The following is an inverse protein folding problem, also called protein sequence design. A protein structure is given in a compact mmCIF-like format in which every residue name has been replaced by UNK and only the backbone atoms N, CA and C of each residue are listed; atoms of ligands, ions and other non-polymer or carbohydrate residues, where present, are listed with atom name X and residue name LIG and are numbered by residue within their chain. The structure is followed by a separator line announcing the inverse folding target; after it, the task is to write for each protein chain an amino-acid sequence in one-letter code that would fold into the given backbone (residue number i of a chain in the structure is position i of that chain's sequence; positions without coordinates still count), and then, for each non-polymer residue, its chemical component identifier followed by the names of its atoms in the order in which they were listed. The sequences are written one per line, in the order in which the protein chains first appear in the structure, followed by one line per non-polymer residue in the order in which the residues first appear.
data_IF_958009807702
#
_entry.id   IF_958009807702
#
_cell.length_a   1.000
_cell.length_b   1.000
_cell.length_c   1.000
_cell.angle_alpha   90.00
_cell.angle_beta   90.00
_cell.angle_gamma   90.00
#
_symmetry.space_group_name_H-M   'P 1'
#
loop_
_entity.id
_entity.type
_entity.pdbx_description
1 polymer ?
#
# COMPACT_ATOMS: atom_id res chain seq x y z
N UNK A 1 -46.88 -21.21 -10.14
CA UNK A 1 -46.89 -21.25 -11.29
C UNK A 1 -45.11 -20.31 -11.65
N UNK A 2 -44.44 -21.00 -11.59
CA UNK A 2 -43.19 -21.04 -11.65
C UNK A 2 -42.59 -20.55 -12.98
N UNK A 3 -41.95 -19.49 -13.49
CA UNK A 3 -41.83 -18.82 -14.52
C UNK A 3 -40.14 -18.36 -14.72
N UNK A 4 -39.26 -19.25 -15.14
CA UNK A 4 -37.80 -18.96 -15.38
C UNK A 4 -37.25 -17.93 -16.18
N UNK A 5 -36.34 -17.29 -15.04
CA UNK A 5 -35.35 -16.10 -15.84
C UNK A 5 -34.41 -17.06 -16.53
N UNK A 6 -34.88 -16.25 -18.35
CA UNK A 6 -34.00 -16.45 -19.39
C UNK A 6 -33.25 -14.77 -19.24
N UNK A 7 -32.01 -15.00 -19.84
CA UNK A 7 -30.61 -14.07 -20.16
C UNK A 7 -30.37 -14.98 -21.56
N UNK A 8 -30.38 -14.13 -22.60
CA UNK A 8 -29.87 -14.43 -23.90
C UNK A 8 -28.26 -14.71 -23.34
N UNK A 9 -27.87 -15.91 -24.45
CA UNK A 9 -26.27 -16.19 -24.48
C UNK A 9 -25.40 -15.43 -25.86
N UNK A 10 -24.51 -14.73 -24.95
CA UNK A 10 -23.42 -13.68 -25.96
C UNK A 10 -22.87 -15.07 -26.48
N UNK A 11 -22.96 -15.18 -27.84
CA UNK A 11 -21.67 -16.08 -28.78
C UNK A 11 -21.35 -14.99 -29.49
N UNK A 12 -20.46 -15.11 -30.36
CA UNK A 12 -19.69 -14.96 -31.68
C UNK A 12 -18.40 -13.84 -31.75
N UNK A 13 -17.42 -14.07 -31.08
CA UNK A 13 -16.18 -13.59 -32.15
C UNK A 13 -15.88 -13.94 -33.79
N UNK A 14 -15.71 -13.02 -34.28
CA UNK A 14 -14.19 -13.89 -35.34
C UNK A 14 -13.30 -12.59 -35.31
N UNK A 15 -12.00 -12.90 -35.24
CA UNK A 15 -11.23 -13.87 -35.98
C UNK A 15 -10.33 -12.97 -37.07
N UNK A 16 -8.90 -13.11 -36.54
CA UNK A 16 -8.34 -12.29 -37.68
C UNK A 16 -6.48 -13.31 -37.22
N UNK A 17 -6.38 -14.00 -38.34
CA UNK A 17 -5.44 -15.05 -38.02
C UNK A 17 -3.91 -14.16 -38.84
N UNK A 18 -2.57 -14.48 -38.42
CA UNK A 18 -1.22 -14.23 -38.54
C UNK A 18 -0.44 -13.99 -39.25
N UNK A 19 0.61 -12.99 -39.25
CA UNK A 19 1.86 -12.66 -39.86
C UNK A 19 2.96 -11.66 -39.41
N UNK A 20 3.89 -11.81 -40.01
CA UNK A 20 5.24 -12.41 -39.52
C UNK A 20 6.41 -12.25 -38.73
N UNK A 21 7.16 -13.14 -38.13
CA UNK A 21 8.45 -12.42 -37.27
C UNK A 21 8.92 -11.90 -37.94
N UNK A 22 9.66 -10.94 -37.84
CA UNK A 22 11.18 -10.63 -37.99
C UNK A 22 11.57 -10.20 -36.44
N UNK A 23 13.19 -10.91 -36.20
CA UNK A 23 13.97 -11.62 -35.51
C UNK A 23 14.69 -10.07 -35.05
N UNK A 24 14.76 -9.16 -33.97
CA UNK A 24 16.06 -8.53 -33.79
C UNK A 24 15.87 -8.47 -32.12
N UNK A 25 17.36 -9.28 -31.82
CA UNK A 25 17.85 -9.12 -30.52
C UNK A 25 18.00 -7.89 -29.83
N UNK A 26 17.68 -7.79 -28.32
CA UNK A 26 18.23 -6.85 -27.37
C UNK A 26 18.09 -6.99 -26.46
N UNK A 27 18.84 -8.18 -25.79
CA UNK A 27 18.82 -8.10 -24.71
C UNK A 27 18.42 -7.02 -23.13
N UNK A 28 17.30 -6.90 -22.23
CA UNK A 28 17.45 -5.79 -21.55
C UNK A 28 16.33 -6.28 -20.38
N UNK A 29 16.74 -7.19 -19.34
CA UNK A 29 15.89 -6.64 -18.44
C UNK A 29 15.82 -5.58 -17.39
N UNK A 30 14.85 -5.18 -17.41
CA UNK A 30 13.90 -4.17 -16.14
C UNK A 30 13.49 -2.85 -16.64
N UNK A 31 12.72 -2.31 -15.61
CA UNK A 31 11.96 -1.37 -15.25
C UNK A 31 10.39 -0.87 -16.28
N UNK A 32 9.43 -2.00 -15.58
CA UNK A 32 8.30 -1.52 -15.35
C UNK A 32 8.02 -0.26 -14.70
N UNK A 33 7.90 0.43 -15.29
CA UNK A 33 8.11 2.61 -13.88
C UNK A 33 6.76 2.63 -14.82
N UNK A 34 5.77 2.46 -13.60
CA UNK A 34 4.56 2.96 -13.48
C UNK A 34 3.75 4.25 -12.48
N UNK A 35 2.83 5.34 -11.83
CA UNK A 35 3.55 5.97 -11.36
C UNK A 35 2.96 6.56 -10.26
N UNK A 36 3.23 7.27 -9.40
CA UNK A 36 2.96 8.41 -8.74
C UNK A 36 3.83 9.13 -7.84
N UNK A 37 4.30 10.41 -8.54
CA UNK A 37 5.52 11.43 -8.04
C UNK A 37 4.48 12.18 -6.71
N UNK A 38 4.89 11.48 -5.66
CA UNK A 38 4.54 12.27 -4.40
C UNK A 38 5.11 11.47 -3.05
N UNK A 39 6.20 10.83 -3.51
CA UNK A 39 7.66 10.91 -2.22
C UNK A 39 8.52 11.66 -3.12
N UNK A 40 9.28 13.01 -2.47
CA UNK A 40 10.81 13.08 -3.03
C UNK A 40 11.73 12.48 -2.14
N UNK A 41 12.26 10.71 -3.39
CA UNK A 41 13.11 10.01 -3.17
C UNK A 41 14.17 10.98 -2.62
N UNK A 42 15.02 11.17 -1.55
CA UNK A 42 16.52 11.89 -1.26
C UNK A 42 16.79 10.32 -1.71
N UNK A 43 17.89 10.25 -2.50
CA UNK A 43 18.48 9.21 -3.16
C UNK A 43 19.76 8.80 -2.70
N UNK A 44 19.81 8.45 -0.93
CA UNK A 44 20.92 7.83 -0.37
C UNK A 44 19.83 6.95 0.48
N UNK A 45 20.40 5.93 0.98
CA UNK A 45 20.06 4.61 2.05
C UNK A 45 20.86 6.00 2.87
N UNK A 46 20.57 6.53 4.22
CA UNK A 46 20.30 6.75 5.16
C UNK A 46 21.16 5.83 6.51
N UNK A 47 21.93 6.38 7.40
CA UNK A 47 21.93 4.93 8.13
C UNK A 47 20.66 4.24 8.40
N UNK A 48 20.58 3.26 8.60
CA UNK A 48 18.79 2.72 9.24
C UNK A 48 18.88 2.88 10.47
N UNK A 49 18.13 4.52 10.67
CA UNK A 49 18.09 4.89 11.98
C UNK A 49 16.95 4.12 12.13
N UNK A 50 16.09 3.87 12.77
CA UNK A 50 15.45 2.67 13.55
C UNK A 50 14.37 3.22 13.51
N UNK A 51 14.27 4.80 12.88
CA UNK A 51 12.86 5.48 12.83
C UNK A 51 12.44 5.30 11.47
N UNK A 52 13.40 5.32 10.61
CA UNK A 52 13.00 5.67 9.23
C UNK A 52 12.41 4.25 8.47
N UNK A 53 13.17 3.07 9.20
CA UNK A 53 12.46 2.01 8.68
C UNK A 53 10.66 1.62 9.34
N UNK A 54 10.24 2.81 10.48
CA UNK A 54 9.28 2.68 10.73
C UNK A 54 8.48 3.44 10.06
N UNK A 55 8.69 4.43 9.82
CA UNK A 55 8.08 5.56 8.87
C UNK A 55 8.18 4.89 7.62
N UNK A 56 8.92 3.96 6.67
CA UNK A 56 8.84 3.59 5.69
C UNK A 56 7.70 2.32 5.55
N UNK A 57 7.39 1.60 7.12
CA UNK A 57 6.47 0.75 6.73
C UNK A 57 4.92 1.34 7.53
N UNK A 58 5.21 2.34 8.37
CA UNK A 58 4.01 3.31 8.35
C UNK A 58 3.04 3.67 7.14
N UNK A 59 3.86 4.62 6.76
CA UNK A 59 3.47 4.81 5.07
C UNK A 59 3.13 3.50 4.08
N UNK A 60 3.44 2.58 4.00
CA UNK A 60 3.32 2.04 3.26
C UNK A 60 2.23 1.27 3.46
N UNK A 61 1.95 0.71 4.87
CA UNK A 61 0.62 0.13 5.63
C UNK A 61 -0.32 0.83 5.32
N UNK A 62 -0.09 2.33 5.72
CA UNK A 62 -1.23 3.11 5.66
C UNK A 62 -1.74 3.28 3.95
N UNK A 63 -1.01 3.53 3.30
CA UNK A 63 -1.28 3.32 1.74
C UNK A 63 -2.40 2.14 1.59
N UNK A 64 -1.81 1.04 1.92
CA UNK A 64 -2.14 -0.16 1.56
C UNK A 64 -3.78 -0.50 2.31
N UNK A 65 -4.01 0.51 3.70
CA UNK A 65 -4.83 0.17 4.48
C UNK A 65 -6.46 1.39 3.85
N UNK A 66 -5.96 2.26 3.18
CA UNK A 66 -6.55 3.43 2.78
C UNK A 66 -6.78 3.70 1.59
N UNK A 67 -5.67 2.55 0.63
CA UNK A 67 -6.01 2.58 -0.70
C UNK A 67 -5.55 4.25 -1.79
N UNK A 68 -4.57 4.71 -0.94
CA UNK A 68 -3.80 6.20 -1.24
C UNK A 68 -2.66 6.57 -0.95
N UNK A 69 -1.68 6.85 -2.16
CA UNK A 69 0.10 7.39 -1.96
C UNK A 69 -0.03 8.83 -1.35
N UNK A 70 -0.85 9.53 -1.07
CA UNK A 70 -0.86 10.79 -0.90
C UNK A 70 -0.78 11.16 0.99
N UNK A 71 -0.38 10.35 1.30
CA UNK A 71 0.15 10.72 2.78
C UNK A 71 0.88 11.73 3.14
N UNK A 72 1.22 12.46 4.35
CA UNK A 72 2.00 13.22 4.78
C UNK A 72 2.34 12.90 6.17
N UNK A 73 3.37 13.39 6.82
CA UNK A 73 3.86 13.43 8.04
C UNK A 73 3.02 13.41 9.41
N UNK A 74 2.18 14.54 8.68
CA UNK A 74 0.61 15.00 9.95
C UNK A 74 -0.70 14.76 8.93
N UNK A 75 -0.30 13.64 7.92
CA UNK A 75 -1.78 12.58 7.59
C UNK A 75 -2.48 12.23 9.22
N UNK A 76 -3.71 12.85 9.08
CA UNK A 76 -4.84 12.20 10.09
C UNK A 76 -5.14 11.15 9.60
N UNK A 77 -5.33 9.88 9.95
CA UNK A 77 -5.90 9.23 9.99
C UNK A 77 -7.23 8.41 9.36
N UNK A 78 -7.91 8.96 10.44
CA UNK A 78 -9.51 8.87 10.05
C UNK A 78 -9.70 10.54 9.06
N UNK A 79 -9.16 11.20 9.38
CA UNK A 79 -9.63 12.17 7.95
C UNK A 79 -9.43 11.55 6.61
N UNK A 80 -8.38 10.92 6.53
CA UNK A 80 -8.26 10.37 5.23
C UNK A 80 -8.91 8.99 4.81
N UNK A 81 -9.61 8.91 6.16
CA UNK A 81 -11.32 7.91 5.33
C UNK A 81 -10.72 6.15 5.93
N UNK A 82 -9.71 6.37 7.12
CA UNK A 82 -9.43 5.26 7.81
C UNK A 82 -10.38 5.09 9.31
N UNK A 83 -10.72 4.01 9.90
CA UNK A 83 -11.73 3.27 10.82
C UNK A 83 -10.96 2.50 11.84
N UNK A 84 -11.61 2.26 12.96
CA UNK A 84 -11.32 1.72 13.49
C UNK A 84 -10.58 0.45 13.58
N UNK A 85 -11.04 -0.54 12.44
CA UNK A 85 -11.11 -1.52 12.25
C UNK A 85 -9.50 -1.37 11.80
N UNK A 86 -9.81 -0.59 10.30
CA UNK A 86 -7.98 -0.31 10.00
C UNK A 86 -7.03 -0.07 10.80
N UNK A 87 -7.34 0.85 11.87
CA UNK A 87 -5.90 1.17 12.65
C UNK A 87 -5.38 -0.03 13.79
N UNK A 88 -6.60 -1.23 13.81
CA UNK A 88 -6.85 -2.56 14.44
C UNK A 88 -5.76 -3.45 13.79
N UNK A 89 -6.09 -3.41 12.26
CA UNK A 89 -5.67 -4.42 11.85
C UNK A 89 -3.82 -3.84 11.65
N UNK A 90 -3.69 -2.14 11.81
CA UNK A 90 -2.34 -1.67 11.51
C UNK A 90 -1.39 -1.81 12.77
N UNK A 91 -2.73 -1.93 14.13
CA UNK A 91 -1.73 -2.17 15.45
C UNK A 91 -1.15 -4.05 15.58
N UNK A 92 -1.80 -4.54 14.97
CA UNK A 92 -1.28 -5.93 14.65
C UNK A 92 -0.03 -6.34 13.73
N UNK A 93 -0.25 -5.58 12.89
CA UNK A 93 1.19 -5.75 12.15
C UNK A 93 2.40 -4.84 12.14
N UNK A 94 1.95 -4.16 13.13
CA UNK A 94 3.54 -3.16 14.35
C UNK A 94 3.80 -4.51 14.70
N UNK A 95 2.83 -4.86 15.93
CA UNK A 95 3.15 -5.99 16.75
C UNK A 95 3.91 -7.33 15.87
N UNK A 96 3.29 -7.36 14.39
CA UNK A 96 4.11 -9.08 14.26
C UNK A 96 5.19 -8.90 13.31
N UNK A 97 5.54 -7.15 13.05
CA UNK A 97 7.01 -7.16 12.42
C UNK A 97 8.05 -6.18 13.37
N UNK A 98 7.58 -5.63 14.63
CA UNK A 98 8.37 -4.93 15.42
C UNK A 98 8.44 -5.52 17.25
N UNK A 99 7.67 -6.18 17.07
CA UNK A 99 7.24 -7.02 18.51
C UNK A 99 6.95 -5.73 19.58
N UNK A 100 6.57 -4.72 18.67
CA UNK A 100 6.47 -3.46 19.82
C UNK A 100 4.53 -3.30 20.68
N UNK A 101 4.09 -3.68 21.65
CA UNK A 101 3.16 -3.45 22.45
C UNK A 101 2.65 -1.90 22.63
N UNK A 102 1.73 -1.19 21.10
CA UNK A 102 1.41 0.02 21.34
C UNK A 102 -0.52 -0.51 21.41
N UNK A 103 -1.04 0.24 22.01
CA UNK A 103 -2.42 0.46 21.75
C UNK A 103 -3.12 1.21 21.34
N UNK A 104 -4.30 0.22 20.66
CA UNK A 104 -5.25 1.02 19.60
C UNK A 104 -5.58 2.65 19.96
N UNK A 105 -6.09 2.48 20.98
CA UNK A 105 -6.31 4.06 21.37
C UNK A 105 -5.42 4.94 21.02
N UNK A 106 -4.06 4.65 21.56
CA UNK A 106 -2.74 5.47 21.15
C UNK A 106 -2.37 5.85 20.07
N UNK A 107 -3.05 4.51 19.12
CA UNK A 107 -2.58 4.91 17.54
C UNK A 107 -3.49 5.86 17.22
N UNK A 108 -4.91 5.58 17.47
CA UNK A 108 -6.24 6.22 17.16
C UNK A 108 -5.88 7.93 16.97
N UNK A 109 -5.30 8.58 18.01
CA UNK A 109 -5.23 9.96 18.43
C UNK A 109 -3.79 10.64 17.77
N UNK A 110 -2.91 9.81 16.96
CA UNK A 110 -1.59 9.97 16.65
C UNK A 110 -1.88 10.14 14.99
N UNK A 111 -1.42 11.52 14.43
CA UNK A 111 -1.20 11.46 13.02
C UNK A 111 0.07 10.27 12.70
N UNK A 112 0.29 10.60 11.13
CA UNK A 112 1.71 9.24 10.76
C UNK A 112 2.97 9.88 11.45
N UNK A 113 3.13 10.54 11.63
CA UNK A 113 4.67 10.69 12.48
C UNK A 113 4.83 10.86 13.72
N UNK A 114 3.25 11.05 14.84
CA UNK A 114 3.08 10.60 16.05
C UNK A 114 3.33 9.02 16.44
N UNK A 115 2.18 8.49 15.11
CA UNK A 115 2.72 6.80 15.26
C UNK A 115 4.05 6.29 14.96
N UNK A 116 4.79 7.07 14.29
CA UNK A 116 6.50 6.66 14.11
C UNK A 116 7.09 6.48 15.42
N UNK A 117 6.87 8.05 15.79
CA UNK A 117 7.43 7.74 17.24
C UNK A 117 6.98 6.91 18.46
N UNK A 118 5.94 6.76 18.14
CA UNK A 118 5.31 5.53 19.53
C UNK A 118 5.58 4.05 19.33
N UNK A 119 6.06 3.83 18.00
CA UNK A 119 6.12 2.76 17.64
C UNK A 119 7.88 2.37 17.79
N UNK A 120 8.73 3.10 17.84
CA UNK A 120 10.12 3.75 17.89
C UNK A 120 10.09 3.63 19.69
N UNK A 121 9.35 4.10 20.18
CA UNK A 121 9.39 4.24 21.48
C UNK A 121 9.50 3.29 22.44
N UNK A 122 8.48 2.17 21.54
CA UNK A 122 7.98 1.15 22.43
C UNK A 122 8.39 0.17 21.91
N UNK A 123 10.00 0.13 20.90
CA UNK A 123 10.58 -0.91 20.45
C UNK A 123 12.14 -0.84 21.51
N UNK A 124 12.14 0.38 21.89
CA UNK A 124 13.58 0.64 22.58
C UNK A 124 13.48 0.17 24.35
#
# INVERSE_FOLDING_TARGET
MEGRAHWPRSDEAPGVAPMPRDRSDAVATSALSSPSAAYHAADTPPPADSTDEVREFMVRTWSELLGRSDLTEHSDFFVRGGDSLLINRLVRRIGEKFGAKVSLYDMSRRNLVDQVALVHSART
#
